data_IF_533886243565
#
_entry.id   IF_533886243565
#
_cell.length_a   1.000
_cell.length_b   1.000
_cell.length_c   1.000
_cell.angle_alpha   90.00
_cell.angle_beta   90.00
_cell.angle_gamma   90.00
#
_symmetry.space_group_name_H-M   'P 1'
#
loop_
_entity.id
_entity.type
_entity.pdbx_description
1 polymer ?
#
# COMPACT_ATOMS: atom_id res chain seq x y z
N UNK A 1 34.94 3.99 -14.42
CA UNK A 1 34.10 4.88 -15.26
C UNK A 1 33.10 3.50 -15.56
N UNK A 2 31.74 3.87 -15.71
CA UNK A 2 30.74 3.29 -16.42
C UNK A 2 31.01 2.94 -18.10
N UNK A 3 30.97 1.66 -18.14
CA UNK A 3 30.70 1.32 -19.66
C UNK A 3 29.52 1.99 -20.47
N UNK A 4 29.55 2.63 -21.51
CA UNK A 4 28.35 3.22 -21.92
C UNK A 4 27.20 1.91 -22.84
N UNK A 5 25.85 1.98 -22.58
CA UNK A 5 25.64 0.75 -23.03
C UNK A 5 24.99 1.06 -24.55
N UNK A 6 25.15 0.50 -25.16
CA UNK A 6 24.94 0.83 -26.73
C UNK A 6 24.41 0.01 -27.73
N UNK A 7 23.12 -0.09 -27.47
CA UNK A 7 21.71 -0.27 -28.49
C UNK A 7 22.18 -0.58 -30.02
N UNK A 8 21.32 -1.40 -30.83
CA UNK A 8 21.22 -0.88 -32.09
C UNK A 8 20.31 -1.73 -32.53
N UNK A 9 18.95 -1.11 -33.42
CA UNK A 9 18.29 -1.19 -33.62
C UNK A 9 18.10 -0.91 -35.52
N UNK A 10 17.35 -1.21 -36.06
CA UNK A 10 17.61 -1.27 -37.33
C UNK A 10 18.74 -0.50 -38.47
N UNK A 11 19.82 -0.84 -38.18
CA UNK A 11 21.32 -0.65 -38.41
C UNK A 11 22.15 0.95 -37.80
N UNK A 12 21.10 1.21 -36.95
CA UNK A 12 21.49 2.67 -36.74
C UNK A 12 21.88 2.01 -34.88
N UNK A 13 22.63 2.91 -33.87
CA UNK A 13 23.40 2.46 -32.56
C UNK A 13 23.12 3.81 -32.00
N UNK A 14 22.82 3.73 -30.57
CA UNK A 14 22.06 4.60 -29.73
C UNK A 14 23.12 4.29 -28.53
N UNK A 15 23.61 5.17 -27.87
CA UNK A 15 23.99 5.61 -26.88
C UNK A 15 23.03 5.55 -25.76
N UNK A 16 22.63 4.62 -24.51
CA UNK A 16 22.09 5.12 -23.81
C UNK A 16 22.76 4.59 -22.02
N UNK A 17 22.40 5.31 -21.12
CA UNK A 17 22.66 5.78 -19.94
C UNK A 17 21.26 4.74 -18.96
N UNK A 18 22.09 3.84 -17.71
CA UNK A 18 21.07 3.68 -17.25
C UNK A 18 20.44 4.37 -16.25
N UNK A 19 19.08 4.86 -16.10
CA UNK A 19 18.68 5.54 -15.03
C UNK A 19 18.05 4.14 -14.26
N UNK A 20 18.03 4.23 -12.99
CA UNK A 20 17.27 3.66 -11.66
C UNK A 20 16.13 4.37 -11.86
N UNK A 21 15.14 3.49 -11.80
CA UNK A 21 13.41 3.75 -11.63
C UNK A 21 12.76 3.12 -10.61
N UNK A 22 12.06 4.34 -9.97
CA UNK A 22 11.36 4.11 -8.61
C UNK A 22 10.19 3.01 -8.98
N UNK A 23 10.33 2.00 -8.62
CA UNK A 23 8.90 1.15 -8.19
C UNK A 23 7.28 2.18 -8.45
N UNK A 24 7.44 2.88 -7.82
CA UNK A 24 6.33 3.86 -7.73
C UNK A 24 6.09 4.85 -9.14
N UNK A 25 6.64 5.12 -9.93
CA UNK A 25 6.75 5.68 -11.49
C UNK A 25 6.21 4.58 -12.39
N UNK A 26 6.47 3.19 -12.11
CA UNK A 26 6.27 1.97 -12.71
C UNK A 26 4.93 1.50 -12.96
N UNK A 27 4.48 1.91 -11.65
CA UNK A 27 3.11 0.82 -11.34
C UNK A 27 1.82 1.94 -10.72
N UNK A 28 2.18 2.77 -10.36
CA UNK A 28 1.52 4.25 -10.12
C UNK A 28 1.08 3.83 -8.31
N UNK A 29 0.32 4.57 -8.16
CA UNK A 29 -0.38 3.87 -6.74
C UNK A 29 -1.80 3.47 -6.92
N UNK A 30 -2.18 2.25 -6.59
CA UNK A 30 -3.72 1.46 -6.01
C UNK A 30 -4.79 1.86 -4.58
N UNK A 31 -5.11 2.61 -5.20
CA UNK A 31 -5.68 3.44 -3.89
C UNK A 31 -7.54 2.14 -3.82
N UNK A 32 -7.50 1.44 -2.75
CA UNK A 32 -8.51 0.38 -2.42
C UNK A 32 -9.76 1.80 -2.13
N UNK A 33 -10.55 2.20 -2.70
CA UNK A 33 -12.43 2.39 -2.29
C UNK A 33 -13.18 1.88 -1.92
N UNK A 34 -14.04 2.05 -0.79
CA UNK A 34 -15.01 1.16 -0.73
C UNK A 34 -16.07 1.73 -0.11
N UNK A 35 -17.48 2.08 -0.80
CA UNK A 35 -18.33 2.75 -0.87
C UNK A 35 -19.54 1.61 -0.31
N UNK A 36 -20.47 2.72 0.64
CA UNK A 36 -21.75 2.08 1.08
C UNK A 36 -23.01 2.17 -0.04
N UNK A 37 -24.15 1.78 0.05
CA UNK A 37 -25.15 1.65 -1.06
C UNK A 37 -25.65 3.04 -1.13
N UNK A 38 -25.34 4.32 -0.49
CA UNK A 38 -25.52 5.32 -1.08
C UNK A 38 -24.79 6.38 -1.83
N UNK A 39 -23.74 5.56 -1.77
CA UNK A 39 -21.83 6.43 -2.44
C UNK A 39 -20.85 6.80 -1.46
N UNK A 40 -21.57 6.80 -0.01
CA UNK A 40 -20.36 7.68 0.91
C UNK A 40 -19.27 6.62 1.05
N UNK A 41 -17.87 7.06 1.43
CA UNK A 41 -16.59 6.25 1.56
C UNK A 41 -16.92 5.27 2.91
N UNK A 42 -16.95 4.15 2.50
CA UNK A 42 -17.18 3.03 3.75
C UNK A 42 -15.69 3.56 4.71
N UNK A 43 -15.91 3.97 6.22
CA UNK A 43 -15.24 3.98 6.71
C UNK A 43 -14.76 2.61 7.70
N UNK A 44 -13.54 2.83 8.05
CA UNK A 44 -12.69 1.66 8.98
C UNK A 44 -13.34 1.80 10.32
N UNK A 45 -13.59 0.81 10.96
CA UNK A 45 -14.43 1.24 12.10
C UNK A 45 -13.56 -0.05 13.16
N UNK A 46 -13.21 0.04 14.34
CA UNK A 46 -12.67 -1.04 15.12
C UNK A 46 -13.67 -1.56 15.80
N UNK A 47 -13.88 -2.95 16.18
CA UNK A 47 -14.90 -3.81 17.14
C UNK A 47 -14.11 -3.72 18.26
N UNK A 48 -14.95 -3.31 19.52
CA UNK A 48 -14.40 -3.33 20.48
C UNK A 48 -14.27 -5.41 21.02
N UNK A 49 -13.88 -5.15 22.49
CA UNK A 49 -13.40 -6.44 23.17
C UNK A 49 -14.51 -7.14 23.61
N UNK A 50 -15.39 -6.37 23.54
CA UNK A 50 -17.07 -7.02 23.88
C UNK A 50 -17.56 -7.67 22.44
N UNK A 51 -16.89 -7.90 21.46
CA UNK A 51 -17.62 -7.86 19.95
C UNK A 51 -18.82 -7.54 19.59
N UNK A 52 -19.34 -6.62 20.13
CA UNK A 52 -20.88 -6.28 19.61
C UNK A 52 -20.54 -4.11 19.63
N UNK A 53 -19.76 -3.56 20.06
CA UNK A 53 -19.52 -2.06 20.03
C UNK A 53 -18.47 -1.90 19.03
N UNK A 54 -18.81 -0.98 18.19
CA UNK A 54 -17.97 -0.49 16.51
C UNK A 54 -17.50 0.75 17.71
N UNK A 55 -15.94 1.24 17.39
CA UNK A 55 -15.60 2.17 17.88
C UNK A 55 -14.96 3.16 16.79
N UNK A 56 -15.51 4.52 16.71
CA UNK A 56 -14.46 5.38 15.38
C UNK A 56 -13.38 6.18 16.05
N UNK A 57 -13.09 7.22 15.01
CA UNK A 57 -12.30 8.11 14.90
C UNK A 57 -12.05 8.84 16.29
N UNK A 58 -11.27 8.16 17.64
CA UNK A 58 -11.26 8.95 19.15
C UNK A 58 -11.86 8.18 19.84
N UNK A 59 -12.42 6.99 19.28
CA UNK A 59 -12.88 6.25 20.64
C UNK A 59 -11.86 5.47 21.43
N UNK A 60 -11.90 5.26 21.98
CA UNK A 60 -10.99 4.56 23.32
C UNK A 60 -11.31 3.20 23.73
N UNK A 61 -11.00 2.02 23.24
CA UNK A 61 -11.44 0.85 24.08
C UNK A 61 -10.31 0.48 24.81
N UNK A 62 -11.16 -0.41 25.95
CA UNK A 62 -10.21 -0.77 27.09
C UNK A 62 -10.42 -2.49 26.76
N UNK A 63 -9.13 -2.70 25.95
CA UNK A 63 -8.70 -3.77 25.73
C UNK A 63 -7.61 -5.09 27.20
N UNK A 64 -8.65 -6.04 27.27
CA UNK A 64 -7.78 -6.78 28.11
C UNK A 64 -6.84 -7.55 27.44
N UNK A 65 -5.47 -7.37 27.52
CA UNK A 65 -4.31 -7.96 27.16
C UNK A 65 -4.36 -9.57 28.04
N UNK A 66 -4.99 -10.42 27.16
CA UNK A 66 -4.81 -12.18 27.94
C UNK A 66 -2.96 -12.35 27.16
N UNK A 67 -2.15 -12.68 27.62
CA UNK A 67 -0.64 -12.67 27.36
C UNK A 67 -1.09 -14.89 27.01
N UNK A 68 -0.81 -14.59 25.86
CA UNK A 68 -1.11 -16.10 25.45
C UNK A 68 0.18 -17.05 26.06
N UNK A 69 -0.25 -17.58 27.14
CA UNK A 69 0.53 -18.74 27.87
C UNK A 69 0.57 -19.97 26.50
N UNK A 70 2.04 -19.93 26.30
CA UNK A 70 2.67 -21.13 25.58
C UNK A 70 2.43 -22.12 26.53
N UNK A 71 2.02 -23.25 26.27
CA UNK A 71 2.22 -24.87 27.00
C UNK A 71 2.70 -25.02 25.32
#
# INVERSE_FOLDING_TARGET
MAKELVLSLDGQRFSVSFRKIDREQIYGSIEIEAFDEKGNPAQLLVLAADGKTLLDKGGTGLRRSMRKGIR
#
